data_IF_151946769299
#
_entry.id   IF_151946769299
#
_cell.length_a   1.000
_cell.length_b   1.000
_cell.length_c   1.000
_cell.angle_alpha   90.00
_cell.angle_beta   90.00
_cell.angle_gamma   90.00
#
_symmetry.space_group_name_H-M   'P 1'
#
loop_
_entity.id
_entity.type
_entity.pdbx_description
1 polymer ?
#
# COMPACT_ATOMS: atom_id res chain seq x y z
N UNK A 1 19.12 -27.46 14.04
CA UNK A 1 18.96 -26.88 12.15
C UNK A 1 19.69 -27.57 11.39
N UNK A 2 20.06 -29.12 11.86
CA UNK A 2 20.80 -29.92 10.86
C UNK A 2 19.57 -30.90 10.06
N UNK A 3 18.30 -31.30 10.69
CA UNK A 3 17.24 -32.06 10.42
C UNK A 3 16.43 -32.03 9.74
N UNK A 4 16.50 -30.04 9.48
CA UNK A 4 15.43 -29.88 8.10
C UNK A 4 15.99 -30.00 6.50
N UNK A 5 17.33 -30.24 6.52
CA UNK A 5 18.14 -30.19 5.45
C UNK A 5 18.52 -31.49 4.88
N UNK A 6 17.99 -32.36 5.32
CA UNK A 6 17.43 -33.81 5.25
C UNK A 6 16.28 -34.60 4.81
N UNK A 7 15.36 -33.49 5.43
CA UNK A 7 14.27 -34.14 4.76
C UNK A 7 14.26 -33.17 3.34
N UNK A 8 14.61 -32.24 2.82
CA UNK A 8 14.75 -32.17 1.50
C UNK A 8 15.41 -32.33 0.36
N UNK A 9 16.07 -33.60 0.57
CA UNK A 9 17.08 -34.08 -0.08
C UNK A 9 16.02 -35.67 -0.74
N UNK A 10 14.90 -36.01 0.08
CA UNK A 10 13.93 -37.15 -0.13
C UNK A 10 12.80 -37.18 -0.89
N UNK A 11 12.73 -36.27 -2.14
CA UNK A 11 11.61 -36.26 -3.07
C UNK A 11 12.55 -36.43 -4.82
N UNK A 12 12.62 -37.58 -4.80
CA UNK A 12 13.14 -38.45 -5.83
C UNK A 12 11.97 -37.78 -7.41
N UNK A 13 11.05 -36.90 -6.76
CA UNK A 13 9.68 -36.71 -7.89
C UNK A 13 10.35 -35.61 -8.56
N UNK A 14 11.21 -34.92 -7.65
CA UNK A 14 11.61 -33.42 -7.30
C UNK A 14 12.62 -32.97 -8.82
N UNK A 15 13.14 -34.24 -8.49
CA UNK A 15 14.56 -34.09 -9.80
C UNK A 15 14.00 -34.56 -11.52
N UNK A 16 13.18 -35.65 -10.97
CA UNK A 16 12.61 -35.69 -12.39
C UNK A 16 11.85 -34.84 -13.19
N UNK A 17 11.01 -33.93 -12.22
CA UNK A 17 10.43 -33.01 -12.70
C UNK A 17 11.55 -31.54 -13.66
N UNK A 18 12.51 -30.99 -12.50
CA UNK A 18 13.40 -30.63 -12.91
C UNK A 18 14.57 -30.62 -14.23
N UNK A 19 14.48 -32.33 -14.88
CA UNK A 19 15.26 -32.49 -15.32
C UNK A 19 15.02 -32.09 -16.93
N UNK A 20 13.46 -32.14 -17.26
CA UNK A 20 12.97 -31.56 -18.32
C UNK A 20 12.80 -30.15 -18.48
N UNK A 21 12.84 -29.64 -19.53
CA UNK A 21 12.30 -28.38 -19.80
C UNK A 21 11.13 -27.93 -19.27
N UNK A 22 9.81 -28.73 -19.73
CA UNK A 22 8.57 -28.43 -19.16
C UNK A 22 8.77 -28.27 -18.11
N UNK A 23 9.23 -28.78 -17.06
CA UNK A 23 8.87 -29.29 -15.98
C UNK A 23 9.73 -28.22 -15.06
N UNK A 24 10.95 -27.71 -14.88
CA UNK A 24 11.37 -26.14 -14.98
C UNK A 24 10.75 -24.97 -15.07
N UNK A 25 10.05 -24.76 -16.33
CA UNK A 25 8.89 -23.88 -16.29
C UNK A 25 7.66 -23.97 -15.84
N UNK A 26 6.76 -25.04 -15.85
CA UNK A 26 5.95 -25.76 -14.23
C UNK A 26 6.48 -25.22 -13.21
N UNK A 27 7.79 -25.76 -12.85
CA UNK A 27 8.29 -25.08 -11.13
C UNK A 27 8.39 -23.72 -11.15
N UNK A 28 9.00 -23.41 -12.05
CA UNK A 28 9.16 -21.55 -12.42
C UNK A 28 7.94 -20.60 -12.04
N UNK A 29 6.88 -20.88 -13.02
CA UNK A 29 5.91 -20.97 -13.09
C UNK A 29 4.81 -21.01 -11.53
N UNK A 30 4.90 -22.17 -10.80
CA UNK A 30 4.24 -21.76 -9.33
C UNK A 30 5.30 -21.60 -8.52
N UNK A 31 6.41 -21.22 -8.43
CA UNK A 31 7.15 -20.41 -7.66
C UNK A 31 6.60 -18.65 -7.48
N UNK A 32 6.35 -18.13 -9.07
CA UNK A 32 6.32 -16.59 -9.16
C UNK A 32 4.42 -16.63 -9.09
N UNK A 33 3.87 -17.99 -8.99
CA UNK A 33 2.28 -17.31 -8.40
C UNK A 33 2.31 -17.64 -6.73
N UNK A 34 3.36 -17.96 -5.95
CA UNK A 34 3.91 -18.21 -4.17
C UNK A 34 4.73 -16.78 -4.17
N UNK A 35 5.29 -16.26 -5.31
CA UNK A 35 6.08 -15.31 -4.14
C UNK A 35 5.83 -13.68 -4.55
N UNK A 36 4.92 -13.65 -5.98
CA UNK A 36 4.03 -12.38 -5.95
C UNK A 36 3.26 -12.22 -5.08
N UNK A 37 2.52 -12.83 -4.69
CA UNK A 37 1.25 -13.27 -3.25
C UNK A 37 2.54 -12.73 -1.86
N UNK A 38 3.32 -13.00 -1.55
CA UNK A 38 4.44 -13.29 -0.40
C UNK A 38 4.63 -11.69 -0.82
N UNK A 39 5.66 -11.13 -1.95
CA UNK A 39 6.18 -9.97 -1.83
C UNK A 39 5.26 -8.56 -1.88
N UNK A 40 4.08 -9.09 -2.20
CA UNK A 40 2.90 -8.17 -2.40
C UNK A 40 2.67 -7.82 -0.35
N UNK A 41 2.77 -9.06 0.40
CA UNK A 41 2.64 -8.39 2.01
C UNK A 41 3.85 -8.02 2.52
N UNK A 42 5.03 -7.55 2.12
CA UNK A 42 6.23 -7.22 2.43
C UNK A 42 5.92 -5.46 1.80
N UNK A 43 4.86 -5.10 1.22
CA UNK A 43 4.21 -3.59 0.63
C UNK A 43 3.74 -2.79 1.69
N UNK A 44 4.09 -1.69 1.82
CA UNK A 44 3.51 -0.29 2.75
C UNK A 44 2.06 0.26 2.36
N UNK A 45 1.88 -0.20 1.56
CA UNK A 45 0.19 -0.06 0.88
C UNK A 45 -0.99 -1.07 1.21
N UNK A 46 -1.22 -0.70 2.80
CA UNK A 46 -2.70 -1.99 2.89
C UNK A 46 -3.80 -1.56 1.98
N UNK A 47 -3.96 -0.72 1.56
CA UNK A 47 -5.23 -0.59 1.24
C UNK A 47 -5.30 -1.06 -0.88
N UNK A 48 -4.14 -1.52 -1.24
CA UNK A 48 -3.95 -1.78 -2.85
C UNK A 48 -4.79 -2.98 -3.10
N UNK A 49 -5.60 -2.69 -3.78
CA UNK A 49 -6.83 -3.89 -4.39
C UNK A 49 -6.54 -5.11 -5.14
N UNK A 50 -5.26 -4.88 -5.68
CA UNK A 50 -4.66 -5.68 -6.91
C UNK A 50 -5.57 -7.32 -7.00
N UNK A 51 -5.71 -7.78 -5.63
CA UNK A 51 -5.66 -9.06 -5.51
C UNK A 51 -7.30 -9.13 -4.82
N UNK A 52 -7.79 -9.69 -5.52
CA UNK A 52 -9.99 -10.15 -5.48
C UNK A 52 -9.69 -10.50 -4.27
N UNK A 53 -9.18 -11.01 -3.45
CA UNK A 53 -9.48 -11.88 -1.98
C UNK A 53 -9.41 -10.90 -0.93
N UNK A 54 -8.96 -9.17 -1.48
CA UNK A 54 -8.57 -8.54 -0.39
C UNK A 54 -9.90 -7.18 -0.81
N UNK A 55 -10.97 -7.86 -1.47
CA UNK A 55 -12.34 -7.49 -2.25
C UNK A 55 -13.15 -7.62 -0.58
N UNK A 56 -12.72 -8.64 -0.09
CA UNK A 56 -13.57 -8.73 1.91
C UNK A 56 -12.84 -8.29 2.67
N UNK A 57 -11.74 -7.57 2.91
CA UNK A 57 -11.11 -6.98 4.02
C UNK A 57 -11.88 -6.29 4.59
N UNK A 58 -11.77 -6.01 5.55
CA UNK A 58 -12.36 -5.05 6.63
C UNK A 58 -12.27 -3.51 6.42
N UNK A 59 -10.95 -3.30 6.05
CA UNK A 59 -9.86 -2.34 5.32
C UNK A 59 -10.58 -1.68 4.41
N UNK A 60 -11.59 -2.12 3.51
CA UNK A 60 -12.24 -1.73 2.69
C UNK A 60 -13.61 -0.86 3.63
N UNK A 61 -13.53 -1.12 4.69
CA UNK A 61 -14.84 -0.18 5.12
C UNK A 61 -14.56 0.91 6.09
N UNK A 62 -12.92 0.91 5.92
CA UNK A 62 -12.62 2.25 6.60
C UNK A 62 -12.96 3.56 5.94
N UNK A 63 -13.46 4.58 6.53
CA UNK A 63 -13.97 5.73 6.36
C UNK A 63 -12.51 6.65 6.75
N UNK A 64 -11.95 7.40 5.80
CA UNK A 64 -11.09 8.51 6.07
C UNK A 64 -11.43 10.09 5.69
N UNK A 65 -11.20 10.98 6.66
CA UNK A 65 -11.10 12.42 6.04
C UNK A 65 -9.69 12.71 6.16
N UNK A 66 -9.47 13.40 4.57
CA UNK A 66 -8.65 14.13 4.31
C UNK A 66 -8.65 15.55 4.67
N UNK A 67 -7.60 15.77 5.11
CA UNK A 67 -7.39 17.41 5.72
C UNK A 67 -6.28 18.24 5.14
N UNK A 68 -6.24 19.49 5.07
CA UNK A 68 -4.91 19.92 4.78
C UNK A 68 -4.94 21.52 5.30
N UNK A 69 -3.32 21.88 5.78
CA UNK A 69 -3.37 23.89 5.82
C UNK A 69 -2.40 23.72 5.24
N UNK A 70 -2.42 25.14 5.04
CA UNK A 70 -1.46 25.75 4.10
C UNK A 70 -0.85 26.89 5.03
N UNK A 71 0.53 27.38 5.44
CA UNK A 71 0.88 28.81 6.12
C UNK A 71 -0.12 28.65 7.36
N UNK A 72 -0.87 27.52 7.91
CA UNK A 72 -1.66 27.29 9.26
C UNK A 72 -3.11 27.86 8.79
N UNK A 73 -3.36 27.93 7.50
CA UNK A 73 -4.82 28.48 6.85
C UNK A 73 -5.22 27.18 6.73
N UNK A 74 -6.93 26.56 6.78
CA UNK A 74 -7.52 25.33 6.13
C UNK A 74 -7.38 25.59 5.05
N UNK A 75 -7.24 24.45 4.13
CA UNK A 75 -7.08 24.28 2.85
C UNK A 75 -8.23 23.19 2.22
N UNK A 76 -8.65 23.68 1.48
CA UNK A 76 -10.39 23.00 0.89
C UNK A 76 -9.29 22.06 -0.53
N UNK A 77 -9.13 21.01 -0.07
CA UNK A 77 -8.62 20.29 -1.33
C UNK A 77 -9.88 20.15 -1.94
N UNK A 78 -11.06 20.30 -2.23
CA UNK A 78 -11.31 20.24 -3.47
C UNK A 78 -11.04 21.04 -4.31
N UNK A 79 -10.93 22.22 -4.38
CA UNK A 79 -10.36 23.47 -5.12
C UNK A 79 -9.57 23.04 -5.82
N UNK A 80 -8.57 22.10 -5.73
CA UNK A 80 -7.23 21.76 -6.46
C UNK A 80 -7.21 20.14 -6.81
N UNK A 81 -7.99 19.47 -6.72
CA UNK A 81 -7.88 17.76 -6.61
C UNK A 81 -9.58 17.82 -7.26
N UNK A 82 -9.55 16.67 -8.07
CA UNK A 82 -11.20 16.21 -8.77
C UNK A 82 -11.60 15.44 -7.41
N UNK A 83 -12.84 15.53 -7.58
CA UNK A 83 -14.18 14.19 -6.64
C UNK A 83 -13.33 12.93 -6.77
N UNK A 84 -13.03 12.53 -7.63
CA UNK A 84 -12.44 11.30 -7.62
C UNK A 84 -11.52 11.16 -6.86
N UNK A 85 -10.34 11.76 -7.02
CA UNK A 85 -9.03 11.84 -6.03
C UNK A 85 -9.45 11.56 -4.81
N UNK A 86 -10.47 12.58 -4.09
CA UNK A 86 -10.89 12.95 -2.99
C UNK A 86 -11.65 11.67 -2.48
N UNK A 87 -12.58 10.93 -3.45
CA UNK A 87 -12.92 9.99 -3.00
C UNK A 87 -11.81 9.16 -2.63
N UNK A 88 -10.75 8.29 -3.31
CA UNK A 88 -9.92 7.74 -3.09
C UNK A 88 -8.91 8.18 -2.32
N UNK A 89 -8.70 8.96 -1.99
CA UNK A 89 -8.07 9.32 -0.24
C UNK A 89 -8.78 9.09 0.73
N UNK A 90 -10.46 9.11 0.34
CA UNK A 90 -11.11 8.96 1.75
C UNK A 90 -11.50 7.27 1.84
N UNK A 91 -11.15 6.64 1.26
CA UNK A 91 -11.14 5.47 1.14
C UNK A 91 -9.59 4.85 2.15
N UNK A 92 -8.83 5.83 2.58
CA UNK A 92 -7.26 5.52 3.04
C UNK A 92 -6.55 5.08 2.37
N UNK A 93 -6.14 5.45 1.21
CA UNK A 93 -4.90 5.03 -0.10
C UNK A 93 -4.37 6.05 0.09
N UNK A 94 -2.56 6.08 0.85
CA UNK A 94 -1.77 6.87 1.29
C UNK A 94 -1.21 7.79 0.21
N UNK A 95 -0.89 6.38 -0.67
CA UNK A 95 0.09 6.66 -1.92
C UNK A 95 -0.58 8.02 -2.75
N UNK A 96 -1.90 7.97 -2.62
CA UNK A 96 -2.84 9.37 -3.62
C UNK A 96 -3.07 10.47 -2.59
N UNK A 97 -2.51 10.08 -1.54
CA UNK A 97 -2.75 11.26 -0.55
C UNK A 97 -1.42 12.19 -0.21
N UNK A 98 -0.21 11.43 -0.36
CA UNK A 98 0.98 11.65 -0.65
C UNK A 98 1.55 12.16 -1.87
N UNK A 99 0.55 12.21 -2.95
CA UNK A 99 0.86 12.70 -4.40
C UNK A 99 0.37 14.07 -4.56
N UNK A 100 -1.15 14.12 -3.67
CA UNK A 100 -1.86 15.36 -2.91
C UNK A 100 -1.31 16.00 -2.73
N UNK A 101 -0.19 16.09 -1.87
CA UNK A 101 0.67 16.67 -0.70
C UNK A 101 1.76 17.16 -1.51
N UNK A 102 2.49 16.24 -2.37
CA UNK A 102 3.71 16.52 -3.37
C UNK A 102 3.30 17.91 -3.96
N UNK A 103 2.16 17.55 -4.64
CA UNK A 103 1.18 18.66 -5.53
C UNK A 103 1.63 19.77 -5.41
N UNK A 104 0.33 19.73 -3.85
CA UNK A 104 0.63 21.14 -3.22
C UNK A 104 1.48 21.24 -2.87
N UNK A 105 2.64 21.03 -2.56
CA UNK A 105 4.08 21.33 -2.30
C UNK A 105 4.84 22.43 -3.56
N UNK A 106 4.64 21.67 -4.66
CA UNK A 106 4.82 22.03 -5.79
C UNK A 106 4.67 22.93 -6.46
N UNK A 107 3.15 23.71 -5.87
CA UNK A 107 2.41 24.61 -5.99
C UNK A 107 2.54 25.85 -5.16
N UNK A 108 3.15 25.35 -3.98
CA UNK A 108 3.46 26.35 -3.00
C UNK A 108 4.63 26.38 -2.42
N UNK A 109 5.57 26.90 -3.20
CA UNK A 109 7.08 26.73 -3.01
C UNK A 109 7.46 27.33 -1.89
N UNK A 110 8.31 26.88 -0.11
CA UNK A 110 8.56 27.77 0.39
C UNK A 110 7.37 27.63 1.18
N UNK A 111 6.18 27.26 1.23
CA UNK A 111 5.16 27.12 2.25
C UNK A 111 5.01 25.93 3.29
N UNK A 112 4.44 25.80 4.31
CA UNK A 112 4.45 24.81 5.12
C UNK A 112 2.83 24.59 4.91
N UNK A 113 3.04 23.18 4.16
CA UNK A 113 1.95 22.62 4.07
C UNK A 113 1.99 21.32 4.81
N UNK A 114 0.98 21.31 5.46
CA UNK A 114 0.54 20.17 6.78
C UNK A 114 -0.32 19.55 5.99
N UNK A 115 -0.66 18.13 5.88
CA UNK A 115 -1.89 17.67 5.23
C UNK A 115 -1.60 16.11 6.36
N UNK A 116 -3.35 15.87 6.95
CA UNK A 116 -3.13 14.34 7.73
C UNK A 116 -4.50 13.66 7.41
N UNK A 117 -4.46 12.97 7.68
CA UNK A 117 -5.48 11.66 7.36
C UNK A 117 -6.05 11.45 8.85
N UNK A 118 -8.07 11.47 9.12
CA UNK A 118 -8.36 10.81 10.49
C UNK A 118 -8.76 9.43 9.56
N UNK A 119 -8.61 8.59 10.16
CA UNK A 119 -9.30 7.26 9.06
C UNK A 119 -9.94 6.32 10.91
N UNK A 120 -11.27 5.95 10.68
CA UNK A 120 -12.57 5.33 11.31
C UNK A 120 -12.13 4.00 10.70
N UNK A 121 -12.27 2.95 11.25
CA UNK A 121 -12.62 1.60 10.96
C UNK A 121 -13.61 0.74 11.68
N UNK A 122 -13.55 -0.54 11.23
CA UNK A 122 -14.92 -1.24 11.95
C UNK A 122 -14.18 -2.20 13.39
N UNK A 123 -13.01 -2.40 13.02
CA UNK A 123 -12.46 -3.68 13.53
C UNK A 123 -11.27 -3.36 14.67
N UNK A 124 -11.02 -1.65 14.76
CA UNK A 124 -9.82 -1.26 15.34
C UNK A 124 -10.23 0.34 15.87
N UNK A 125 -9.68 0.80 17.10
CA UNK A 125 -9.58 2.59 17.08
C UNK A 125 -8.77 3.15 16.26
N UNK A 126 -9.76 4.28 16.18
CA UNK A 126 -9.99 5.37 15.13
C UNK A 126 -8.18 5.78 15.24
N UNK A 127 -7.40 5.77 13.80
CA UNK A 127 -6.04 6.48 13.96
C UNK A 127 -5.72 7.71 12.85
N UNK A 128 -5.56 8.63 13.23
CA UNK A 128 -4.95 10.00 12.64
C UNK A 128 -3.01 9.74 11.91
N UNK A 129 -3.07 9.78 10.82
CA UNK A 129 -1.81 9.47 10.36
C UNK A 129 -1.14 11.32 9.42
N UNK A 130 0.13 11.44 9.50
CA UNK A 130 0.79 12.92 8.89
C UNK A 130 0.60 13.62 10.37
N UNK A 131 0.39 15.65 9.81
CA UNK A 131 0.04 16.31 10.45
C UNK A 131 1.59 17.07 10.81
N UNK A 132 2.72 16.86 10.11
CA UNK A 132 3.87 17.03 9.74
C UNK A 132 3.26 18.01 7.92
N UNK A 133 4.84 18.56 8.07
CA UNK A 133 4.97 19.69 6.79
C UNK A 133 4.95 18.38 5.93
N UNK A 134 4.52 18.13 4.87
CA UNK A 134 4.62 17.06 4.02
C UNK A 134 5.83 17.41 2.66
N UNK A 135 6.25 18.87 2.64
CA UNK A 135 7.32 18.91 1.64
C UNK A 135 8.51 18.59 1.87
N UNK A 136 8.41 18.80 3.95
CA UNK A 136 9.94 18.27 4.15
C UNK A 136 10.34 16.50 4.64
N UNK A 137 9.07 16.01 4.68
CA UNK A 137 8.83 14.23 5.21
C UNK A 137 7.53 14.19 3.75
N UNK A 138 8.07 13.27 3.04
CA UNK A 138 6.71 13.33 1.81
C UNK A 138 5.82 11.82 2.75
N UNK A 139 6.73 11.42 3.31
CA UNK A 139 6.07 9.66 3.42
C UNK A 139 4.47 9.88 4.77
N UNK A 140 3.39 9.14 4.75
CA UNK A 140 2.69 8.87 5.83
C UNK A 140 2.69 8.12 6.81
#
# INVERSE_FOLDING_TARGET
MLSFLRWLGQTPHLGTLLSTWRGRAIALFLIAQLLLPILYFTRKDPHDERFAWRMFSPMRMARCLPTATIDGKPFNLATEFHEAWLEIASRGRFTVIEAMGARLCAKNPGSDVRLWIDCTYIDREPRSYGSYNICNVPEL
#
